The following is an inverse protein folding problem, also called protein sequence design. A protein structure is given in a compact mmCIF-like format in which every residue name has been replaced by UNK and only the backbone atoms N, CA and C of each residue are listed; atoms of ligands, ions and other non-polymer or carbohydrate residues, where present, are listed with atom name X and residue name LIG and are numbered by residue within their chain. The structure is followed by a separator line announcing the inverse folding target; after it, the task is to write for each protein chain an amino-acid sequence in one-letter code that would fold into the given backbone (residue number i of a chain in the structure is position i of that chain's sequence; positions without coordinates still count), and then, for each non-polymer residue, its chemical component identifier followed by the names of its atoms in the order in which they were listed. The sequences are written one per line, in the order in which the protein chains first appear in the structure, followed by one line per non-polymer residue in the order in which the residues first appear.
data_IF_458274501213
#
_entry.id   IF_458274501213
#
_cell.length_a   1.000
_cell.length_b   1.000
_cell.length_c   1.000
_cell.angle_alpha   90.00
_cell.angle_beta   90.00
_cell.angle_gamma   90.00
#
_symmetry.space_group_name_H-M   'P 1'
#
loop_
_entity.id
_entity.type
_entity.pdbx_description
1 polymer ?
#
# COMPACT_ATOMS: atom_id res chain seq x y z
N UNK A 1 5.39 -25.05 -5.78
CA UNK A 1 5.17 -23.30 -6.57
C UNK A 1 6.72 -22.68 -6.61
N UNK A 2 7.15 -22.22 -7.71
CA UNK A 2 8.52 -21.19 -7.27
C UNK A 2 8.15 -19.80 -6.43
N UNK A 3 10.16 -19.78 -5.47
CA UNK A 3 9.49 -18.83 -5.16
C UNK A 3 9.21 -17.39 -5.44
N UNK A 4 9.50 -17.30 -7.04
CA UNK A 4 9.66 -16.10 -7.62
C UNK A 4 7.79 -16.21 -8.13
N UNK A 5 7.05 -17.10 -8.40
CA UNK A 5 5.63 -16.84 -8.48
C UNK A 5 4.60 -16.39 -7.30
N UNK A 6 5.38 -16.94 -6.03
CA UNK A 6 5.09 -16.69 -4.46
C UNK A 6 5.07 -14.97 -4.39
N UNK A 7 6.15 -14.37 -4.85
CA UNK A 7 6.81 -13.22 -4.49
C UNK A 7 5.82 -12.25 -5.59
N UNK A 8 5.37 -12.77 -6.81
CA UNK A 8 4.69 -12.33 -8.26
C UNK A 8 3.57 -11.56 -7.51
N UNK A 9 2.63 -13.19 -6.48
CA UNK A 9 0.97 -13.38 -6.18
C UNK A 9 1.46 -11.70 -5.16
N UNK A 10 2.10 -12.04 -3.81
CA UNK A 10 2.16 -11.07 -3.19
C UNK A 10 2.19 -9.60 -3.71
N UNK A 11 2.88 -9.45 -4.52
CA UNK A 11 3.58 -7.78 -5.22
C UNK A 11 1.69 -7.23 -5.83
N UNK A 12 1.48 -8.77 -6.86
CA UNK A 12 -0.14 -8.22 -7.54
C UNK A 12 -1.34 -7.86 -6.34
N UNK A 13 -0.95 -8.73 -5.39
CA UNK A 13 -2.09 -8.48 -4.24
C UNK A 13 -1.88 -6.81 -3.61
N UNK A 14 -0.42 -6.41 -3.30
CA UNK A 14 -0.41 -5.20 -3.07
C UNK A 14 -0.64 -3.90 -4.08
N UNK A 15 -0.77 -4.38 -5.13
CA UNK A 15 -1.49 -3.16 -6.12
C UNK A 15 -2.50 -3.31 -6.25
N UNK A 16 -3.70 -4.13 -5.74
CA UNK A 16 -5.19 -4.20 -5.83
C UNK A 16 -5.08 -3.49 -4.67
N UNK A 17 -4.78 -3.95 -3.23
CA UNK A 17 -5.16 -3.21 -1.90
C UNK A 17 -4.75 -1.56 -2.14
N UNK A 18 -3.32 -1.25 -2.92
CA UNK A 18 -2.91 -0.16 -2.86
C UNK A 18 -4.44 0.87 -3.59
N UNK A 19 -4.74 0.71 -4.54
CA UNK A 19 -6.01 0.86 -5.23
C UNK A 19 -7.64 0.80 -4.42
N UNK A 20 -7.46 -0.21 -3.79
CA UNK A 20 -8.64 -0.69 -3.04
C UNK A 20 -8.38 0.47 -1.77
N UNK A 21 -7.10 0.71 -1.32
CA UNK A 21 -7.28 1.28 -0.05
C UNK A 21 -7.16 2.71 -0.70
N UNK A 22 -7.06 3.14 -1.18
CA UNK A 22 -7.51 4.83 -1.93
C UNK A 22 -8.69 5.08 -2.19
N UNK A 23 -9.72 4.15 -2.61
CA UNK A 23 -10.87 3.96 -3.21
C UNK A 23 -12.01 4.12 -1.43
N UNK A 24 -10.92 3.20 -0.70
CA UNK A 24 -11.77 3.34 0.82
C UNK A 24 -11.73 4.72 1.48
N UNK A 25 -10.32 5.00 0.74
CA UNK A 25 -10.36 6.48 1.66
C UNK A 25 -10.87 7.75 1.40
N UNK A 26 -10.97 7.81 -0.16
CA UNK A 26 -11.88 8.83 -0.53
C UNK A 26 -13.22 8.71 -0.34
N UNK A 27 -13.87 7.43 -0.26
CA UNK A 27 -15.03 7.06 -0.33
C UNK A 27 -15.32 7.80 1.25
N UNK A 28 -14.54 6.96 2.12
CA UNK A 28 -14.53 7.59 3.92
C UNK A 28 -14.76 9.39 3.69
N UNK A 29 -13.47 9.59 3.36
CA UNK A 29 -13.69 11.42 3.31
C UNK A 29 -14.53 11.94 2.90
N UNK A 30 -15.05 11.38 1.48
CA UNK A 30 -16.78 12.34 0.82
C UNK A 30 -17.82 11.87 2.05
N UNK A 31 -17.52 10.80 2.69
CA UNK A 31 -19.18 10.08 3.16
C UNK A 31 -20.31 9.90 1.81
N UNK A 32 -19.85 9.30 1.19
CA UNK A 32 -20.03 8.58 -0.30
C UNK A 32 -19.01 7.98 -0.78
N UNK A 33 -20.39 7.20 -1.97
CA UNK A 33 -19.62 6.40 -2.71
C UNK A 33 -18.88 7.31 -3.60
N UNK A 34 -18.13 7.21 -4.17
CA UNK A 34 -16.87 7.76 -5.34
C UNK A 34 -17.36 8.00 -6.46
N UNK A 35 -17.12 9.60 -7.27
CA UNK A 35 -17.68 9.77 -8.14
C UNK A 35 -16.57 9.44 -9.36
N UNK A 36 -17.29 8.79 -9.94
CA UNK A 36 -15.65 8.51 -11.54
C UNK A 36 -15.17 9.92 -11.70
N UNK A 37 -15.33 11.39 -11.61
CA UNK A 37 -14.93 12.12 -11.26
C UNK A 37 -13.54 12.48 -10.39
N UNK A 38 -13.96 12.52 -9.35
CA UNK A 38 -13.33 11.82 -7.95
C UNK A 38 -12.33 10.96 -7.94
N UNK A 39 -12.41 9.56 -8.73
CA UNK A 39 -11.63 9.02 -8.85
C UNK A 39 -10.54 9.07 -9.63
N UNK A 40 -10.90 10.01 -11.03
CA UNK A 40 -9.79 10.20 -11.99
C UNK A 40 -9.26 11.91 -11.96
N UNK A 41 -9.58 12.66 -10.97
CA UNK A 41 -8.45 13.42 -10.46
C UNK A 41 -7.37 12.81 -9.21
N UNK A 42 -7.42 11.74 -8.78
CA UNK A 42 -6.87 11.58 -7.87
C UNK A 42 -5.81 9.95 -7.92
N UNK A 43 -6.32 9.15 -8.75
CA UNK A 43 -5.93 7.79 -9.10
C UNK A 43 -4.33 7.89 -9.76
N UNK A 44 -4.48 8.86 -10.74
CA UNK A 44 -2.78 9.44 -11.57
C UNK A 44 -1.88 9.43 -10.90
N UNK A 45 -2.10 10.20 -9.29
CA UNK A 45 -1.63 11.50 -8.90
C UNK A 45 -0.93 10.49 -7.50
N UNK A 46 -1.56 9.42 -6.80
CA UNK A 46 -1.61 8.55 -6.50
C UNK A 46 -0.70 6.92 -6.85
N UNK A 47 -0.72 6.82 -8.54
CA UNK A 47 0.00 6.24 -9.07
C UNK A 47 1.71 6.08 -8.80
N UNK A 48 1.95 7.54 -8.53
CA UNK A 48 3.14 7.81 -8.61
C UNK A 48 3.76 7.47 -7.11
N UNK A 49 3.07 8.00 -6.17
CA UNK A 49 3.35 7.15 -4.87
C UNK A 49 3.60 5.82 -4.62
N UNK A 50 2.43 5.09 -5.15
CA UNK A 50 2.11 4.06 -5.24
C UNK A 50 3.76 3.09 -5.34
N UNK A 51 3.80 3.65 -6.97
CA UNK A 51 5.11 2.88 -7.36
C UNK A 51 6.32 3.51 -6.29
N UNK A 52 6.56 4.55 -5.82
CA UNK A 52 7.77 4.57 -4.87
C UNK A 52 7.71 3.43 -3.66
N UNK A 53 6.18 3.33 -3.04
CA UNK A 53 5.97 2.30 -1.90
C UNK A 53 6.65 1.08 -2.32
N UNK A 54 5.90 0.64 -3.61
CA UNK A 54 6.16 -0.78 -4.30
C UNK A 54 7.92 -1.25 -4.29
N UNK A 55 8.62 0.17 -5.05
CA UNK A 55 9.92 -0.20 -4.62
C UNK A 55 10.67 -0.27 -3.33
N UNK A 56 9.91 0.87 -2.48
CA UNK A 56 10.58 0.49 -1.35
C UNK A 56 10.30 -0.96 -0.08
N UNK A 57 9.00 -1.52 -1.02
CA UNK A 57 8.21 -2.79 -0.25
C UNK A 57 9.50 -3.67 -0.52
N UNK A 58 10.08 -3.38 -2.41
CA UNK A 58 10.77 -4.42 -2.78
C UNK A 58 12.18 -4.64 -2.12
N UNK A 59 12.71 -3.32 -2.15
CA UNK A 59 14.06 -3.33 -1.33
C UNK A 59 14.50 -3.62 0.18
N UNK A 60 12.74 -3.44 0.52
CA UNK A 60 13.28 -3.83 1.89
C UNK A 60 12.72 -5.20 2.13
N UNK A 61 12.72 -5.90 1.30
CA UNK A 61 12.45 -7.65 1.57
C UNK A 61 11.65 -7.87 2.32
N UNK A 62 10.49 -7.32 1.43
CA UNK A 62 8.79 -7.52 2.76
C UNK A 62 8.46 -8.15 1.63
N UNK A 63 8.70 -8.70 0.58
CA UNK A 63 8.59 -10.32 -0.89
C UNK A 63 8.84 -11.65 -0.16
N UNK A 64 10.29 -10.98 0.59
CA UNK A 64 10.82 -12.49 0.85
C UNK A 64 9.69 -13.55 1.67
N UNK A 65 10.03 -14.71 1.71
CA UNK A 65 8.90 -15.49 2.43
C UNK A 65 9.51 -15.79 3.84
N UNK A 66 11.32 -15.95 3.43
CA UNK A 66 11.73 -15.93 4.98
C UNK A 66 11.23 -15.23 6.15
N UNK A 67 10.74 -14.26 5.91
CA UNK A 67 10.64 -13.21 6.59
C UNK A 67 9.27 -13.74 7.58
N UNK A 68 8.32 -14.08 7.06
CA UNK A 68 6.39 -14.53 7.10
C UNK A 68 7.05 -15.18 8.96
N UNK A 69 7.94 -16.23 8.66
CA UNK A 69 7.60 -17.24 9.85
C UNK A 69 8.35 -16.52 10.97
N UNK A 70 8.37 -15.22 11.40
CA UNK A 70 8.25 -14.09 12.53
C UNK A 70 7.77 -13.27 12.69
N UNK A 71 6.07 -13.02 13.08
CA UNK A 71 5.66 -12.17 12.58
C UNK A 71 5.24 -10.94 13.16
N UNK A 72 6.05 -10.83 14.62
CA UNK A 72 6.46 -9.58 15.17
C UNK A 72 7.67 -8.61 14.75
N UNK A 73 8.57 -10.06 14.01
CA UNK A 73 9.39 -8.84 13.14
C UNK A 73 9.02 -8.65 11.87
N UNK A 74 8.35 -9.36 11.33
CA UNK A 74 8.03 -8.61 9.72
C UNK A 74 6.74 -7.99 10.00
N UNK A 75 5.81 -7.35 11.17
CA UNK A 75 5.36 -6.51 11.95
C UNK A 75 5.86 -5.00 11.93
N UNK A 76 6.84 -5.54 12.66
CA UNK A 76 8.22 -4.42 12.75
C UNK A 76 8.60 -3.47 11.53
N UNK A 77 9.00 -4.58 10.74
CA UNK A 77 9.78 -3.77 9.53
C UNK A 77 8.97 -3.18 8.82
N UNK A 78 7.75 -4.07 8.59
CA UNK A 78 6.64 -3.45 7.90
C UNK A 78 5.98 -2.15 8.38
N UNK A 79 5.69 -2.00 9.64
CA UNK A 79 5.36 -0.47 9.95
C UNK A 79 6.73 0.24 9.86
N UNK A 80 8.29 -0.03 10.57
CA UNK A 80 8.97 1.69 9.73
C UNK A 80 9.14 1.46 8.42
N UNK A 81 9.24 0.53 7.56
CA UNK A 81 8.53 1.22 5.89
C UNK A 81 7.58 1.89 5.90
N UNK A 82 5.91 0.97 6.05
CA UNK A 82 5.32 2.13 6.05
C UNK A 82 5.67 3.43 6.48
N UNK A 83 5.94 3.99 7.55
CA UNK A 83 6.27 5.17 8.11
C UNK A 83 7.53 5.71 6.73
N UNK A 84 8.65 5.10 6.12
CA UNK A 84 9.22 5.73 5.48
C UNK A 84 8.05 6.37 4.08
N UNK A 85 7.57 5.25 3.63
CA UNK A 85 6.54 5.37 2.23
C UNK A 85 5.43 6.52 2.58
N UNK A 86 4.69 7.08 3.89
CA UNK A 86 4.09 8.14 4.15
C UNK A 86 4.94 9.18 4.13
N UNK A 87 6.11 9.07 4.73
CA UNK A 87 7.24 10.38 4.88
C UNK A 87 7.24 10.64 3.19
N UNK A 88 7.88 9.74 2.53
CA UNK A 88 7.93 10.30 0.82
C UNK A 88 7.18 10.38 0.22
N UNK A 89 6.07 9.99 0.30
CA UNK A 89 4.64 10.26 0.01
C UNK A 89 4.06 11.90 0.32
N UNK A 90 4.37 11.99 1.43
CA UNK A 90 3.96 13.54 1.88
C UNK A 90 5.10 14.73 1.15
N UNK A 91 6.42 14.09 1.17
CA UNK A 91 7.31 14.93 0.68
C UNK A 91 6.75 14.80 -0.84
N UNK A 92 6.93 13.88 -1.54
CA UNK A 92 6.36 14.20 -2.97
C UNK A 92 5.12 15.18 -3.39
N UNK A 93 3.96 14.89 -2.94
CA UNK A 93 3.27 15.81 -2.54
C UNK A 93 3.52 17.05 -2.30
N UNK A 94 4.72 17.54 -1.46
CA UNK A 94 4.63 18.85 -1.06
C UNK A 94 5.54 19.51 -2.29
N UNK A 95 6.20 18.81 -3.11
CA UNK A 95 7.19 19.33 -4.23
C UNK A 95 6.46 19.35 -5.79
N UNK A 96 5.26 18.57 -5.61
CA UNK A 96 4.57 18.66 -7.08
C UNK A 96 3.24 20.04 -6.50
N UNK A 97 3.44 20.86 -7.55
CA UNK A 97 2.10 21.97 -7.87
C UNK A 97 0.79 21.40 -8.09
N UNK A 98 0.49 20.27 -8.28
CA UNK A 98 -0.67 19.73 -9.00
C UNK A 98 -1.31 19.19 -7.43
N UNK A 99 -0.07 18.64 -6.82
CA UNK A 99 -1.34 18.23 -5.67
C UNK A 99 -1.85 18.93 -4.95
N UNK A 100 -1.97 20.47 -4.91
CA UNK A 100 -2.50 21.81 -4.30
C UNK A 100 -4.23 20.96 -3.86
N UNK A 101 -4.75 19.67 -4.75
CA UNK A 101 -5.95 19.26 -4.50
C UNK A 101 -6.08 17.91 -3.86
N UNK A 102 -4.76 17.76 -3.70
CA UNK A 102 -4.87 16.38 -2.59
C UNK A 102 -4.67 16.70 -1.58
N UNK A 103 -5.94 16.29 -0.65
CA UNK A 103 -5.98 16.28 0.72
C UNK A 103 -4.89 15.15 1.48
N UNK A 104 -3.82 16.22 2.25
CA UNK A 104 -2.88 15.13 3.05
C UNK A 104 -3.81 14.31 3.96
N UNK A 105 -4.90 14.49 4.37
CA UNK A 105 -5.87 13.55 5.02
C UNK A 105 -6.09 12.09 3.95
N UNK A 106 -6.02 12.23 2.90
CA UNK A 106 -6.39 10.71 1.75
C UNK A 106 -5.28 10.33 1.77
N UNK A 107 -4.05 10.66 1.88
CA UNK A 107 -2.81 10.15 2.03
C UNK A 107 -3.04 9.27 3.44
N UNK A 108 -2.55 10.09 4.41
CA UNK A 108 -3.12 9.50 5.83
C UNK A 108 -3.88 8.25 5.80
N UNK A 109 -5.46 8.62 4.89
CA UNK A 109 -6.25 7.80 5.40
C UNK A 109 -6.24 6.64 4.74
N UNK A 110 -5.70 6.36 3.15
CA UNK A 110 -5.34 5.46 1.96
C UNK A 110 -3.87 4.56 2.90
N UNK A 111 -2.67 5.20 3.90
CA UNK A 111 -2.51 4.46 4.55
C UNK A 111 -2.59 3.66 5.66
N UNK A 112 -3.06 4.27 6.50
CA UNK A 112 -3.58 3.48 7.27
C UNK A 112 -4.76 2.31 6.99
N UNK A 113 -5.63 2.78 5.86
CA UNK A 113 -6.36 1.78 5.45
C UNK A 113 -5.41 0.64 4.93
N UNK A 114 -4.53 1.03 3.74
CA UNK A 114 -3.97 0.07 3.38
C UNK A 114 -2.86 -1.02 4.18
N UNK A 115 -2.28 -0.23 5.25
CA UNK A 115 -1.45 -1.27 5.98
C UNK A 115 -2.12 -1.87 6.64
N UNK A 116 -3.78 -2.02 7.47
CA UNK A 116 -4.36 -2.37 7.57
C UNK A 116 -4.89 -3.96 6.98
N UNK A 117 -5.22 -3.55 5.50
CA UNK A 117 -5.70 -4.80 4.66
C UNK A 117 -4.30 -5.03 3.82
N UNK A 118 -2.79 -5.10 4.13
CA UNK A 118 -1.64 -5.51 4.37
C UNK A 118 -1.52 -6.41 5.05
N UNK A 119 -1.56 -6.37 6.49
CA UNK A 119 -0.72 -7.29 7.69
C UNK A 119 -2.32 -8.54 6.77
N UNK A 120 -3.41 -7.93 6.82
CA UNK A 120 -4.27 -9.27 6.69
C UNK A 120 -4.03 -10.24 5.64
N UNK A 121 -3.36 -9.33 4.64
CA UNK A 121 -3.18 -9.88 3.23
C UNK A 121 -1.83 -11.10 3.68
N UNK A 122 -1.44 -10.43 4.04
CA UNK A 122 0.30 -11.22 4.26
C UNK A 122 -0.34 -12.38 5.52
N UNK A 123 -1.58 -12.36 6.78
CA UNK A 123 -1.65 -13.69 7.15
C UNK A 123 -2.58 -14.53 6.62
N UNK A 124 -2.98 -13.85 6.08
CA UNK A 124 -3.90 -15.22 4.49
C UNK A 124 -2.83 -15.40 3.81
N UNK A 125 -2.11 -14.75 3.17
CA UNK A 125 -0.82 -15.36 2.10
C UNK A 125 0.33 -16.49 2.55
N UNK A 126 0.40 -16.43 4.08
CA UNK A 126 0.86 -17.23 4.67
C UNK A 126 0.94 -18.47 4.76
N UNK A 127 -0.28 -18.44 5.46
CA UNK A 127 -1.55 -19.55 5.60
C UNK A 127 -2.07 -20.35 4.12
N UNK A 128 -1.79 -19.94 3.30
CA UNK A 128 -2.17 -20.40 1.96
C UNK A 128 -1.18 -20.89 1.06
N UNK A 129 -0.22 -19.91 0.99
CA UNK A 129 1.45 -20.43 0.18
C UNK A 129 2.67 -21.19 1.08
N UNK A 130 2.43 -20.96 2.55
CA UNK A 130 2.74 -22.15 3.18
C UNK A 130 2.50 -23.25 3.26
N UNK A 131 1.27 -23.66 3.32
CA UNK A 131 0.93 -25.41 3.33
C UNK A 131 1.13 -25.72 2.09
N UNK A 132 1.27 -25.30 0.71
CA UNK A 132 1.88 -26.34 -0.52
C UNK A 132 3.33 -25.84 -0.47
#
# INVERSE_FOLDING_TARGET
MTEKFRQFILFLGDIILLYASLFVALSIRNQEIISPQDWNLHWPIFTYAFFIWLIVFYISGLYELNNIRNSLKFFAAASQVMGINILLAITFFYILPQAQLTPKTILILTGIVFFGLFILWRHIAHKTISKT
#
